data_IF_907325721460
#
_entry.id   IF_907325721460
#
_cell.length_a   1.000
_cell.length_b   1.000
_cell.length_c   1.000
_cell.angle_alpha   90.00
_cell.angle_beta   90.00
_cell.angle_gamma   90.00
#
_symmetry.space_group_name_H-M   'P 1'
#
loop_
_entity.id
_entity.type
_entity.pdbx_description
1 polymer ?
#
# COMPACT_ATOMS: atom_id res chain seq x y z
N UNK A 1 -5.82 -4.51 8.16
CA UNK A 1 -4.75 -4.62 7.50
C UNK A 1 -4.25 -5.90 8.12
N UNK A 2 -3.90 -7.06 7.96
CA UNK A 2 -2.77 -7.87 9.10
C UNK A 2 -1.53 -8.18 8.32
N UNK A 3 -1.47 -7.71 7.65
CA UNK A 3 0.34 -8.08 6.96
C UNK A 3 0.36 -7.31 5.70
N UNK A 4 1.73 -7.42 5.01
CA UNK A 4 2.14 -6.88 3.58
C UNK A 4 1.53 -7.53 2.33
N UNK A 5 0.92 -8.08 2.35
CA UNK A 5 0.28 -8.40 1.47
C UNK A 5 -1.30 -8.30 1.70
N UNK A 6 -1.70 -8.32 2.91
CA UNK A 6 -3.09 -7.34 2.86
C UNK A 6 -2.91 -5.54 2.53
N UNK A 7 -2.19 -5.58 3.32
CA UNK A 7 -1.56 -3.98 2.89
C UNK A 7 -1.74 -3.60 1.25
N UNK A 8 -0.55 -4.63 0.46
CA UNK A 8 -0.09 -3.97 -0.87
C UNK A 8 -1.80 -4.93 -1.70
N UNK A 9 -2.60 -5.72 -1.16
CA UNK A 9 -3.93 -6.19 -1.93
C UNK A 9 -5.12 -4.81 -1.79
N UNK A 10 -4.86 -4.43 -0.33
CA UNK A 10 -5.77 -2.84 -0.66
C UNK A 10 -4.86 -1.71 -1.31
N UNK A 11 -3.92 -1.85 -1.32
CA UNK A 11 -3.67 -0.43 -1.99
C UNK A 11 -3.84 -0.51 -3.44
N UNK A 12 -4.19 -2.42 -4.30
CA UNK A 12 -4.49 -2.57 -5.44
C UNK A 12 -5.96 -2.09 -5.55
N UNK A 13 -7.06 -3.04 -4.90
CA UNK A 13 -8.26 -2.91 -4.68
C UNK A 13 -8.77 -1.10 -4.66
N UNK A 14 -8.53 -0.40 -3.81
CA UNK A 14 -8.91 0.42 -3.39
C UNK A 14 -8.08 1.96 -3.79
N UNK A 15 -6.90 1.79 -3.70
CA UNK A 15 -6.15 2.82 -4.77
C UNK A 15 -5.73 2.88 -6.08
N UNK A 16 -6.18 1.63 -6.61
CA UNK A 16 -5.68 1.44 -7.95
C UNK A 16 -3.93 1.61 -8.22
N UNK A 17 -3.07 0.73 -7.03
CA UNK A 17 -2.04 0.82 -7.26
C UNK A 17 -1.45 -0.22 -6.53
N UNK A 18 -0.48 -0.83 -7.39
CA UNK A 18 0.26 -2.31 -7.49
C UNK A 18 1.03 -1.92 -6.76
N UNK A 19 1.63 -3.02 -5.76
CA UNK A 19 3.04 -3.03 -5.16
C UNK A 19 3.47 -4.56 -4.72
N UNK A 20 4.81 -4.39 -4.44
CA UNK A 20 5.04 -5.81 -4.12
C UNK A 20 5.29 -6.32 -2.48
N UNK A 21 4.58 -6.96 -1.92
CA UNK A 21 4.83 -7.40 -0.40
C UNK A 21 6.42 -7.79 -0.42
N UNK A 22 7.04 -7.15 1.25
CA UNK A 22 7.47 -7.21 1.50
C UNK A 22 8.50 -8.79 2.11
N UNK A 23 7.11 -9.42 2.17
CA UNK A 23 7.66 -11.01 2.51
C UNK A 23 8.07 -11.50 0.84
N UNK A 24 8.53 -11.02 -0.03
CA UNK A 24 9.08 -11.33 -1.35
C UNK A 24 10.17 -11.48 -1.45
N UNK A 25 10.52 -10.36 -0.45
CA UNK A 25 12.45 -9.89 -0.18
C UNK A 25 12.56 -10.33 1.38
N UNK A 26 11.96 -11.06 1.95
CA UNK A 26 12.13 -11.55 3.48
C UNK A 26 12.51 -9.88 4.62
N UNK A 27 11.57 -8.78 3.98
CA UNK A 27 11.68 -7.80 4.77
C UNK A 27 10.25 -7.10 4.99
N UNK A 28 9.32 -8.43 5.80
CA UNK A 28 8.13 -7.73 6.35
C UNK A 28 8.29 -7.09 7.76
N UNK A 29 7.26 -6.07 7.80
CA UNK A 29 6.21 -5.51 7.51
C UNK A 29 5.98 -4.90 5.94
N UNK A 30 7.33 -4.26 5.55
CA UNK A 30 7.17 -3.34 4.26
C UNK A 30 7.19 -4.11 3.06
N UNK A 31 6.56 -3.01 1.90
CA UNK A 31 6.35 -2.98 0.85
C UNK A 31 7.49 -2.36 -0.15
N UNK A 32 7.37 -2.84 -1.45
CA UNK A 32 8.07 -1.97 -2.55
C UNK A 32 6.99 -1.08 -3.54
N UNK A 33 7.58 0.12 -3.43
CA UNK A 33 7.23 0.61 -4.92
C UNK A 33 8.19 0.84 -5.90
N UNK A 34 7.77 0.48 -7.37
CA UNK A 34 8.54 1.07 -8.52
C UNK A 34 8.71 2.25 -8.44
N UNK A 35 9.82 2.92 -7.99
CA UNK A 35 9.91 4.76 -8.92
C UNK A 35 10.48 4.80 -10.55
N UNK A 36 10.95 3.71 -11.21
CA UNK A 36 11.05 3.90 -12.74
C UNK A 36 10.19 3.80 -13.32
N UNK A 37 9.58 4.81 -13.36
CA UNK A 37 8.05 5.82 -14.39
C UNK A 37 8.42 7.57 -14.65
N UNK A 38 7.30 7.78 -15.24
CA UNK A 38 7.02 9.07 -15.00
C UNK A 38 6.67 10.36 -13.88
N UNK A 39 7.28 11.18 -13.24
CA UNK A 39 6.91 11.91 -12.24
C UNK A 39 5.73 12.10 -11.60
N UNK A 40 4.70 12.40 -13.06
CA UNK A 40 3.35 12.56 -12.92
C UNK A 40 2.41 11.40 -12.78
N UNK A 41 2.80 10.20 -13.41
CA UNK A 41 2.28 8.84 -12.43
C UNK A 41 2.69 8.52 -11.07
N UNK A 42 4.25 8.90 -10.67
CA UNK A 42 4.54 8.33 -9.15
C UNK A 42 3.76 9.57 -8.47
N UNK A 43 3.04 11.13 -9.02
CA UNK A 43 2.53 12.22 -7.90
C UNK A 43 1.15 11.51 -7.76
N UNK A 44 0.59 11.06 -8.92
CA UNK A 44 -0.64 10.41 -9.04
C UNK A 44 -0.86 9.07 -7.91
N UNK A 45 -0.30 8.25 -7.96
CA UNK A 45 -0.15 6.88 -7.67
C UNK A 45 0.26 7.20 -6.02
N UNK A 46 0.91 8.64 -5.84
CA UNK A 46 1.23 8.90 -4.02
C UNK A 46 -0.31 9.70 -3.30
N UNK A 47 -1.07 10.23 -4.26
CA UNK A 47 -2.16 11.32 -3.91
C UNK A 47 -3.27 10.26 -3.59
N UNK A 48 -3.31 9.00 -5.04
CA UNK A 48 -4.21 8.04 -4.72
C UNK A 48 -3.67 6.79 -3.45
N UNK A 49 -2.69 6.45 -2.98
CA UNK A 49 -2.19 5.94 -1.96
C UNK A 49 -2.46 6.85 -0.69
N UNK A 50 -2.38 7.95 -0.69
CA UNK A 50 -2.64 8.89 0.96
C UNK A 50 -4.53 8.89 1.23
N UNK A 51 -4.69 9.04 0.02
CA UNK A 51 -6.38 8.76 -0.24
C UNK A 51 -6.95 7.55 0.05
N UNK A 52 -6.36 6.44 -0.29
CA UNK A 52 -6.97 5.33 0.28
C UNK A 52 -6.73 5.09 1.65
N UNK A 53 -5.19 5.32 2.34
CA UNK A 53 -4.68 5.36 3.73
C UNK A 53 -5.70 6.24 4.73
N UNK A 54 -6.15 7.40 4.49
CA UNK A 54 -7.16 8.45 4.61
C UNK A 54 -8.48 7.59 5.31
N UNK A 55 -8.77 6.32 4.61
CA UNK A 55 -10.10 5.92 5.03
C UNK A 55 -9.76 4.40 5.88
N UNK A 56 -8.74 4.53 6.12
CA UNK A 56 -9.04 3.65 7.04
C UNK A 56 -8.90 4.26 8.33
N UNK A 57 -9.68 2.81 9.42
CA UNK A 57 -9.65 3.75 11.18
C UNK A 57 -8.14 2.40 11.81
N UNK A 58 -8.07 2.81 12.78
CA UNK A 58 -7.64 1.79 14.06
C UNK A 58 -8.43 0.73 13.84
N UNK A 59 -8.00 -0.05 14.03
CA UNK A 59 -8.34 -1.53 14.27
C UNK A 59 -8.69 -1.51 16.01
N UNK A 60 -10.30 -2.11 16.17
CA UNK A 60 -10.92 -2.02 16.95
C UNK A 60 -9.47 -2.62 18.16
N UNK A 61 -9.60 -2.73 19.35
CA UNK A 61 -8.73 -3.54 20.05
C UNK A 61 -9.93 -4.00 21.01
N UNK A 62 -10.08 -5.48 20.68
CA UNK A 62 -11.25 -6.06 21.41
C UNK A 62 -9.99 -6.59 22.74
N UNK A 63 -10.48 -6.08 23.86
CA UNK A 63 -9.92 -6.43 25.03
C UNK A 63 -10.33 -8.10 25.59
#
# INVERSE_FOLDING_TARGET
LTDDAAVTRYLLDEARVAAVPGAAYGLSPFFRISTATSDGILSEAIVRIAAAVAKLQPAKVTA
#
